data_IF_486060218212
#
_entry.id   IF_486060218212
#
_cell.length_a   1.000
_cell.length_b   1.000
_cell.length_c   1.000
_cell.angle_alpha   90.00
_cell.angle_beta   90.00
_cell.angle_gamma   90.00
#
_symmetry.space_group_name_H-M   'P 1'
#
loop_
_entity.id
_entity.type
_entity.pdbx_description
1 polymer ?
#
# COMPACT_ATOMS: atom_id res chain seq x y z
N UNK A 1 -17.14 -26.17 0.69
CA UNK A 1 -16.41 -24.47 1.20
C UNK A 1 -15.38 -24.26 -0.11
N UNK A 2 -16.24 -23.88 -1.37
CA UNK A 2 -15.31 -23.69 -2.20
C UNK A 2 -13.84 -22.57 -1.98
N UNK A 3 -12.87 -23.34 -1.66
CA UNK A 3 -11.74 -21.86 -2.34
C UNK A 3 -11.34 -21.27 -3.52
N UNK A 4 -11.54 -20.01 -3.53
CA UNK A 4 -11.96 -19.37 -4.80
C UNK A 4 -10.33 -19.16 -4.80
N UNK A 5 -9.74 -20.07 -5.75
CA UNK A 5 -8.34 -19.86 -6.50
C UNK A 5 -8.10 -18.62 -7.32
N UNK A 6 -7.12 -17.84 -7.12
CA UNK A 6 -6.77 -16.82 -8.06
C UNK A 6 -7.82 -15.47 -8.62
N UNK A 7 -8.62 -15.33 -7.87
CA UNK A 7 -9.28 -14.17 -8.04
C UNK A 7 -8.20 -12.34 -7.99
N UNK A 8 -8.32 -12.38 -9.12
CA UNK A 8 -7.65 -10.57 -9.29
C UNK A 8 -8.10 -10.06 -7.92
N UNK A 9 -7.49 -9.59 -6.87
CA UNK A 9 -7.87 -9.03 -5.59
C UNK A 9 -8.91 -7.62 -6.31
N UNK A 10 -9.78 -7.34 -5.85
CA UNK A 10 -10.77 -6.40 -6.51
C UNK A 10 -10.20 -4.86 -6.36
N UNK A 11 -10.51 -4.54 -7.50
CA UNK A 11 -9.59 -3.09 -7.92
C UNK A 11 -10.05 -2.08 -6.49
N UNK A 12 -8.95 -1.25 -6.00
CA UNK A 12 -9.04 -0.33 -5.00
C UNK A 12 -10.12 0.39 -5.00
N UNK A 13 -11.20 0.78 -4.27
CA UNK A 13 -12.32 1.64 -3.71
C UNK A 13 -11.89 3.02 -3.95
N UNK A 14 -12.04 4.25 -4.28
CA UNK A 14 -11.66 5.47 -4.04
C UNK A 14 -11.37 6.02 -3.09
N UNK A 15 -12.40 5.19 -1.80
CA UNK A 15 -11.60 5.91 -0.81
C UNK A 15 -10.69 5.00 -0.25
N UNK A 16 -10.24 3.67 -0.74
CA UNK A 16 -9.09 3.31 -0.28
C UNK A 16 -8.02 3.70 -1.02
N UNK A 17 -8.28 4.34 -2.29
CA UNK A 17 -7.25 5.33 -3.04
C UNK A 17 -7.19 6.50 -2.31
N UNK A 18 -8.00 7.20 -1.77
CA UNK A 18 -7.55 8.71 -1.32
C UNK A 18 -6.41 8.40 0.10
N UNK A 19 -7.25 7.48 1.03
CA UNK A 19 -6.21 6.82 2.01
C UNK A 19 -5.23 6.24 1.78
N UNK A 20 -4.70 5.52 0.77
CA UNK A 20 -3.32 5.19 0.20
C UNK A 20 -2.30 6.59 -0.31
N UNK A 21 -2.89 7.27 -1.06
CA UNK A 21 -2.67 8.37 -1.02
C UNK A 21 -1.73 9.32 0.07
N UNK A 22 -3.10 9.61 1.13
CA UNK A 22 -2.99 10.00 2.37
C UNK A 22 -1.78 9.43 3.65
N UNK A 23 -1.58 8.46 3.46
CA UNK A 23 -0.91 7.46 4.38
C UNK A 23 0.68 7.39 3.46
N UNK A 24 0.68 7.83 2.32
CA UNK A 24 1.98 7.41 1.74
C UNK A 24 2.45 8.92 1.75
N UNK A 25 1.82 9.76 1.17
CA UNK A 25 2.31 11.37 0.84
C UNK A 25 3.47 11.90 2.11
N UNK A 26 2.79 11.66 3.56
CA UNK A 26 4.07 12.24 4.43
C UNK A 26 5.13 11.16 4.47
N UNK A 27 5.18 9.86 3.82
CA UNK A 27 6.15 9.15 3.96
C UNK A 27 6.95 9.32 2.93
N UNK A 28 6.65 9.72 1.70
CA UNK A 28 6.84 9.66 0.75
C UNK A 28 8.56 10.09 0.16
N UNK A 29 9.12 10.70 1.18
CA UNK A 29 10.29 11.11 1.04
C UNK A 29 11.29 10.12 2.18
N UNK A 30 10.69 9.10 2.60
CA UNK A 30 11.32 7.79 3.32
C UNK A 30 11.63 6.34 2.14
N UNK A 31 10.10 6.41 1.48
CA UNK A 31 10.20 5.21 0.69
C UNK A 31 11.07 5.86 -0.55
N UNK A 32 11.09 6.96 -1.40
CA UNK A 32 11.29 7.56 -2.34
C UNK A 32 12.26 8.64 -2.57
N UNK A 33 12.94 8.97 -1.87
CA UNK A 33 13.76 10.46 -1.14
C UNK A 33 15.07 9.95 -1.37
N UNK A 34 16.05 10.78 -1.76
CA UNK A 34 17.66 10.82 -1.83
C UNK A 34 18.35 9.42 -1.00
N UNK A 35 19.01 8.83 -1.46
CA UNK A 35 20.17 8.42 -1.58
C UNK A 35 20.40 8.64 -0.17
N UNK A 36 21.20 10.03 0.30
CA UNK A 36 21.36 9.91 2.03
C UNK A 36 20.82 10.01 3.28
N UNK A 37 19.32 9.66 2.63
CA UNK A 37 17.84 9.33 3.78
C UNK A 37 17.87 7.88 3.31
N UNK A 38 18.99 7.05 3.18
CA UNK A 38 18.51 5.61 3.09
C UNK A 38 18.03 5.00 3.89
N UNK A 39 16.60 4.98 4.16
CA UNK A 39 15.56 3.99 4.88
C UNK A 39 16.17 2.80 4.78
N UNK A 40 16.41 2.19 5.72
CA UNK A 40 15.88 0.31 5.65
C UNK A 40 15.18 -0.10 4.65
N UNK A 41 15.36 -1.09 3.94
CA UNK A 41 14.12 -2.08 3.00
C UNK A 41 13.25 -2.63 4.34
N UNK A 42 13.69 -2.96 5.68
CA UNK A 42 12.81 -3.24 6.74
C UNK A 42 11.77 -2.03 6.96
N UNK A 43 12.59 -0.32 7.16
CA UNK A 43 12.02 0.37 7.48
C UNK A 43 10.78 0.37 6.50
N UNK A 44 11.18 0.72 5.32
CA UNK A 44 9.99 0.36 4.30
C UNK A 44 8.86 -0.28 3.98
N UNK A 45 9.42 -1.25 4.35
CA UNK A 45 8.27 -2.76 4.26
C UNK A 45 7.48 -2.05 5.68
N UNK A 46 7.91 -1.76 7.02
CA UNK A 46 7.00 -1.56 8.25
C UNK A 46 6.40 0.00 7.81
N UNK A 47 6.54 0.82 6.85
CA UNK A 47 5.42 1.94 6.56
C UNK A 47 4.35 1.30 5.59
N UNK A 48 4.78 0.30 4.47
CA UNK A 48 4.01 -0.28 3.99
C UNK A 48 2.72 -1.30 5.00
N UNK A 49 3.27 -1.82 5.86
CA UNK A 49 2.45 -2.74 6.69
C UNK A 49 1.84 -1.68 7.61
N UNK A 50 2.37 -0.90 7.89
CA UNK A 50 0.77 0.68 8.36
C UNK A 50 -0.31 1.03 7.78
N UNK A 51 0.36 1.22 6.36
CA UNK A 51 -0.74 1.71 5.59
C UNK A 51 -1.71 0.90 5.09
N UNK A 52 -1.15 -0.59 4.67
CA UNK A 52 -2.09 -1.85 4.69
C UNK A 52 -2.95 -1.89 5.40
N UNK A 53 -2.23 -2.01 7.07
CA UNK A 53 -3.51 -1.92 8.19
C UNK A 53 -4.62 -1.20 7.79
N UNK A 54 -3.79 0.19 7.91
CA UNK A 54 -4.60 0.83 8.20
C UNK A 54 -5.92 1.41 6.79
N UNK A 55 -5.83 0.62 6.01
CA UNK A 55 -6.60 0.47 4.61
C UNK A 55 -7.52 -0.84 4.96
N UNK A 56 -7.02 -2.07 5.77
CA UNK A 56 -8.03 -2.78 6.30
C UNK A 56 -8.78 -2.54 7.38
N UNK A 57 -9.02 -1.59 7.65
CA UNK A 57 -10.13 -1.04 8.63
C UNK A 57 -10.45 -0.58 7.59
N UNK A 58 -11.03 0.16 6.28
CA UNK A 58 -11.68 1.00 5.41
C UNK A 58 -12.28 -0.19 4.35
N UNK A 59 -11.53 -1.11 4.16
CA UNK A 59 -12.21 -2.28 3.01
C UNK A 59 -12.52 -3.42 3.66
N UNK A 60 -13.65 -4.00 2.84
CA UNK A 60 -14.07 -5.00 3.46
C UNK A 60 -13.40 -6.31 2.74
N UNK A 61 -11.91 -5.92 1.80
CA UNK A 61 -10.65 -6.82 1.65
C UNK A 61 -9.73 -6.71 2.08
N UNK A 62 -9.31 -7.42 2.85
CA UNK A 62 -7.90 -7.66 3.24
C UNK A 62 -6.87 -6.86 2.25
N UNK A 63 -6.32 -5.80 2.23
CA UNK A 63 -5.24 -4.88 1.69
C UNK A 63 -3.56 -5.64 1.97
N UNK A 64 -2.54 -5.82 1.44
CA UNK A 64 -1.55 -6.54 1.87
C UNK A 64 -0.78 -5.18 1.19
N UNK A 65 0.53 -5.21 2.16
CA UNK A 65 1.48 -3.97 1.74
C UNK A 65 2.04 -4.05 0.09
N UNK A 66 2.13 -5.64 -0.59
CA UNK A 66 2.39 -5.97 -1.91
C UNK A 66 1.21 -4.96 -2.93
N UNK A 67 0.04 -4.90 -2.12
CA UNK A 67 -1.07 -4.96 -3.08
C UNK A 67 -1.00 -2.93 -3.14
N UNK A 68 -0.60 -2.55 -1.64
CA UNK A 68 -0.49 -1.23 -2.01
C UNK A 68 0.63 -0.70 -2.36
N UNK A 69 2.00 -0.96 -2.73
CA UNK A 69 2.61 -0.61 -3.46
C UNK A 69 2.55 -1.18 -4.82
N UNK A 70 2.03 -1.98 -5.44
CA UNK A 70 1.96 -2.10 -6.78
C UNK A 70 0.78 -1.12 -7.32
N UNK A 71 0.12 -0.57 -6.49
CA UNK A 71 -0.91 0.35 -6.96
C UNK A 71 -0.92 1.99 -6.85
N UNK A 72 0.43 2.18 -5.99
CA UNK A 72 1.09 3.40 -5.72
C UNK A 72 1.83 3.23 -7.42
N UNK A 73 2.80 2.97 -8.03
CA UNK A 73 3.39 2.32 -8.86
C UNK A 73 2.61 2.80 -10.34
N UNK A 74 1.28 2.05 -10.49
CA UNK A 74 0.10 2.29 -11.41
C UNK A 74 -0.10 3.41 -11.25
N UNK A 75 -0.66 4.41 -10.27
CA UNK A 75 -0.75 5.46 -10.15
C UNK A 75 0.16 6.61 -10.78
N UNK A 76 1.63 6.16 -10.71
CA UNK A 76 2.92 7.11 -11.07
C UNK A 76 2.82 7.15 -12.29
N UNK A 77 2.21 5.90 -13.39
CA UNK A 77 2.69 6.09 -14.41
C UNK A 77 1.63 6.38 -15.54
#
# INVERSE_FOLDING_TARGET
MARVTGERAPAFTAMELERLVDGVLPQYRMLYGPLDQQVSAHQKKSIWRTIARDLRTLGVYGRRSTHCCKRLEDLRR
#
